data_IF_012224410841
#
_entry.id   IF_012224410841
#
_cell.length_a   1.000
_cell.length_b   1.000
_cell.length_c   1.000
_cell.angle_alpha   90.00
_cell.angle_beta   90.00
_cell.angle_gamma   90.00
#
_symmetry.space_group_name_H-M   'P 1'
#
loop_
_entity.id
_entity.type
_entity.pdbx_description
1 polymer ?
#
# COMPACT_ATOMS: atom_id res chain seq x y z
N UNK A 1 10.25 -17.54 7.09
CA UNK A 1 11.48 -16.73 6.01
C UNK A 1 11.20 -17.37 4.85
N UNK A 2 10.95 -16.16 3.71
CA UNK A 2 11.48 -16.71 2.60
C UNK A 2 12.56 -17.32 2.33
N UNK A 3 12.43 -18.46 1.42
CA UNK A 3 14.01 -19.10 1.25
C UNK A 3 14.59 -18.80 0.27
N UNK A 4 15.96 -18.86 -0.25
CA UNK A 4 16.58 -18.04 -1.45
C UNK A 4 17.66 -18.84 -2.08
N UNK A 5 18.17 -19.32 -3.34
CA UNK A 5 18.92 -19.73 -3.77
C UNK A 5 19.65 -18.58 -4.91
N UNK A 6 21.27 -18.86 -4.74
CA UNK A 6 21.70 -17.94 -5.72
C UNK A 6 21.04 -18.47 -7.34
N UNK A 7 21.24 -17.81 -8.10
CA UNK A 7 20.42 -17.98 -9.50
C UNK A 7 21.92 -19.28 -10.61
N UNK A 8 21.08 -20.44 -10.52
CA UNK A 8 22.00 -21.47 -10.88
C UNK A 8 21.77 -21.53 -12.62
N UNK A 9 22.11 -21.87 -13.54
CA UNK A 9 22.36 -22.04 -15.05
C UNK A 9 22.16 -23.49 -15.29
N UNK A 10 20.95 -23.62 -15.26
CA UNK A 10 20.61 -25.39 -15.62
C UNK A 10 20.13 -25.35 -17.22
N UNK A 11 20.60 -26.53 -18.00
CA UNK A 11 19.88 -27.21 -19.24
C UNK A 11 18.94 -28.28 -18.54
N UNK A 12 17.66 -27.94 -19.39
CA UNK A 12 16.37 -29.11 -19.54
C UNK A 12 16.62 -29.58 -20.87
N UNK A 13 17.08 -30.87 -21.07
CA UNK A 13 17.15 -31.61 -21.87
C UNK A 13 14.96 -32.43 -22.04
N UNK A 14 15.03 -32.53 -22.83
CA UNK A 14 13.26 -33.13 -23.00
C UNK A 14 13.38 -34.44 -23.53
N UNK A 15 14.49 -35.01 -23.33
CA UNK A 15 14.75 -36.83 -23.82
C UNK A 15 15.65 -37.51 -22.30
N UNK A 16 16.10 -36.38 -21.39
CA UNK A 16 16.48 -37.37 -20.19
C UNK A 16 15.90 -37.38 -19.17
N UNK A 17 16.26 -38.56 -18.44
CA UNK A 17 15.47 -38.77 -17.20
C UNK A 17 16.06 -38.25 -15.82
N UNK A 18 17.45 -36.94 -15.97
CA UNK A 18 17.94 -36.42 -15.24
C UNK A 18 17.31 -35.75 -14.51
N UNK A 19 17.19 -36.04 -12.82
CA UNK A 19 16.39 -34.89 -11.58
C UNK A 19 17.31 -33.99 -11.35
N UNK A 20 16.57 -32.30 -11.70
CA UNK A 20 17.33 -31.59 -11.74
C UNK A 20 16.50 -30.66 -10.30
N UNK A 21 18.01 -30.31 -9.78
CA UNK A 21 17.91 -29.98 -8.06
C UNK A 21 18.30 -28.73 -7.89
N UNK A 22 17.05 -28.52 -7.19
CA UNK A 22 17.55 -26.69 -6.83
C UNK A 22 16.94 -26.57 -5.80
N UNK A 23 18.38 -25.97 -4.94
CA UNK A 23 18.95 -25.59 -3.61
C UNK A 23 18.35 -24.30 -2.71
N UNK A 24 17.09 -24.73 -1.72
CA UNK A 24 17.18 -22.91 -1.33
C UNK A 24 17.69 -23.14 0.33
N UNK A 25 19.11 -22.92 0.07
CA UNK A 25 19.65 -22.78 0.86
C UNK A 25 19.87 -21.39 2.23
N UNK A 26 19.79 -20.33 1.32
CA UNK A 26 19.27 -18.97 2.18
C UNK A 26 18.12 -18.94 2.79
N UNK A 27 17.94 -18.30 3.70
CA UNK A 27 17.35 -17.87 4.58
C UNK A 27 16.78 -16.03 4.60
N UNK A 28 15.46 -15.84 3.85
CA UNK A 28 16.08 -13.86 4.15
C UNK A 28 15.94 -13.78 5.69
N UNK A 29 16.54 -13.03 6.17
CA UNK A 29 16.96 -12.59 7.61
C UNK A 29 15.32 -12.19 8.49
N UNK A 30 15.09 -12.43 9.73
CA UNK A 30 13.74 -11.91 10.00
C UNK A 30 14.21 -10.59 10.01
N UNK A 31 13.40 -9.76 9.92
CA UNK A 31 13.28 -8.06 10.17
C UNK A 31 13.11 -7.40 11.80
N UNK A 32 13.71 -6.82 12.21
CA UNK A 32 13.91 -6.00 13.41
C UNK A 32 12.50 -5.60 13.89
N UNK A 33 11.93 -5.86 15.56
CA UNK A 33 10.77 -5.68 15.61
C UNK A 33 10.47 -4.52 15.69
N UNK A 34 9.18 -3.76 15.26
CA UNK A 34 8.46 -2.85 14.99
C UNK A 34 8.92 -1.91 16.28
N UNK A 35 9.04 -0.78 16.57
CA UNK A 35 8.85 0.05 18.09
C UNK A 35 7.83 1.18 18.03
N UNK A 36 7.06 1.31 18.84
CA UNK A 36 6.30 2.73 19.02
C UNK A 36 7.05 3.69 19.12
N UNK A 37 6.90 5.37 18.49
CA UNK A 37 7.42 6.11 19.29
C UNK A 37 6.61 7.04 19.94
N UNK A 38 7.13 8.28 19.92
CA UNK A 38 5.80 9.42 19.84
C UNK A 38 4.53 9.40 19.56
N UNK A 39 5.11 9.50 18.16
CA UNK A 39 3.97 9.80 17.19
C UNK A 39 3.40 8.38 16.62
N UNK A 40 4.50 7.35 16.27
CA UNK A 40 4.10 6.36 15.09
C UNK A 40 3.76 5.39 16.13
N UNK A 41 2.77 4.62 15.84
CA UNK A 41 2.01 3.47 16.00
C UNK A 41 2.25 2.69 15.33
N UNK A 42 2.54 1.10 15.98
CA UNK A 42 2.21 -0.13 14.88
C UNK A 42 1.10 -0.90 15.40
N UNK A 43 0.08 -1.04 14.72
CA UNK A 43 -1.29 -1.15 15.09
C UNK A 43 -1.14 -2.81 14.18
N UNK A 44 -2.04 -4.14 15.12
CA UNK A 44 -2.32 -5.22 14.92
C UNK A 44 -3.76 -5.50 15.35
N UNK A 45 -4.86 -6.13 14.79
CA UNK A 45 -5.65 -6.39 15.36
C UNK A 45 -5.95 -8.14 14.64
N UNK A 46 -6.98 -8.58 15.24
CA UNK A 46 -7.42 -9.94 14.87
C UNK A 46 -8.45 -9.24 14.15
N UNK A 47 -8.68 -10.23 12.86
CA UNK A 47 -9.78 -9.51 12.33
C UNK A 47 -11.24 -10.70 11.93
N UNK A 48 -12.26 -10.22 12.73
CA UNK A 48 -13.32 -11.28 13.16
C UNK A 48 -13.38 -12.30 11.51
N UNK A 49 -14.04 -11.28 10.15
CA UNK A 49 -14.59 -11.45 8.95
C UNK A 49 -13.33 -12.18 8.15
N UNK A 50 -12.49 -11.88 8.63
CA UNK A 50 -11.04 -12.49 7.66
C UNK A 50 -10.65 -13.85 8.43
N UNK A 51 -10.68 -14.03 9.95
CA UNK A 51 -10.46 -15.26 10.50
C UNK A 51 -11.71 -15.90 10.06
N UNK A 52 -13.02 -15.78 9.50
CA UNK A 52 -13.74 -16.75 9.25
C UNK A 52 -13.58 -17.30 7.74
N UNK A 53 -13.54 -16.45 7.10
CA UNK A 53 -13.22 -16.36 5.70
C UNK A 53 -12.09 -17.91 5.55
N UNK A 54 -10.63 -17.61 5.96
CA UNK A 54 -9.70 -17.59 6.04
C UNK A 54 -9.44 -19.16 6.62
N UNK A 55 -10.32 -19.31 7.53
CA UNK A 55 -10.55 -20.53 8.23
C UNK A 55 -9.55 -20.64 9.87
N UNK A 56 -8.74 -19.07 9.75
CA UNK A 56 -7.53 -19.58 10.71
C UNK A 56 -7.45 -18.17 10.90
N UNK A 57 -6.88 -17.84 12.27
CA UNK A 57 -6.80 -17.07 12.61
C UNK A 57 -6.03 -15.61 11.69
N UNK A 58 -6.72 -14.63 10.99
CA UNK A 58 -6.40 -13.60 10.19
C UNK A 58 -6.17 -12.38 11.02
N UNK A 59 -5.27 -11.42 10.58
CA UNK A 59 -4.75 -10.23 10.96
C UNK A 59 -4.83 -8.81 10.37
N UNK A 60 -5.31 -8.01 10.26
CA UNK A 60 -5.23 -6.62 10.04
C UNK A 60 -4.37 -5.81 10.89
N UNK A 61 -3.26 -5.23 9.93
CA UNK A 61 -2.32 -4.30 10.51
C UNK A 61 -2.60 -2.84 10.31
N UNK A 62 -1.82 -2.15 10.76
CA UNK A 62 -1.79 -0.48 10.58
C UNK A 62 -0.55 0.42 11.13
N UNK A 63 -0.51 1.26 10.13
CA UNK A 63 1.11 2.36 10.98
C UNK A 63 -0.16 3.57 11.19
N UNK A 64 0.07 3.99 12.07
CA UNK A 64 -0.63 5.38 12.52
C UNK A 64 0.47 6.47 12.97
N UNK A 65 0.19 7.31 12.41
CA UNK A 65 0.77 8.94 13.11
C UNK A 65 0.13 9.86 13.87
N UNK A 66 0.07 9.80 15.08
CA UNK A 66 -0.67 10.98 16.21
C UNK A 66 0.10 12.22 15.87
N UNK A 67 -1.01 13.18 15.77
CA UNK A 67 -0.78 14.13 15.67
C UNK A 67 0.25 14.79 17.19
N UNK A 68 0.80 16.29 16.90
CA UNK A 68 1.47 16.82 17.56
C UNK A 68 0.17 17.33 19.20
N UNK A 69 0.76 17.06 20.41
CA UNK A 69 -0.37 17.48 21.67
C UNK A 69 -1.39 15.93 21.81
N UNK A 70 -0.72 15.01 21.22
CA UNK A 70 -1.82 14.26 21.44
C UNK A 70 -1.83 13.69 22.86
N UNK A 71 -0.91 13.21 23.92
CA UNK A 71 -0.45 12.99 25.12
C UNK A 71 -1.26 14.41 26.06
N UNK A 72 -0.96 15.16 25.50
CA UNK A 72 -1.35 16.39 26.31
C UNK A 72 -2.61 16.32 26.66
N UNK A 73 -3.37 16.73 25.24
CA UNK A 73 -5.12 16.77 25.11
C UNK A 73 -5.59 15.92 25.22
N UNK A 74 -5.77 14.91 26.41
CA UNK A 74 -6.76 13.74 26.24
C UNK A 74 -8.14 13.58 25.87
N UNK A 75 -8.38 14.76 26.24
CA UNK A 75 -10.40 15.00 25.97
C UNK A 75 -10.29 15.43 24.20
N UNK A 76 -9.25 15.68 23.84
CA UNK A 76 -9.65 15.87 22.12
C UNK A 76 -9.85 14.55 21.44
N UNK A 77 -10.77 14.72 20.39
CA UNK A 77 -10.65 13.58 19.04
C UNK A 77 -10.38 14.47 17.73
N UNK A 78 -9.98 13.06 17.24
CA UNK A 78 -9.41 13.51 15.51
C UNK A 78 -9.58 13.24 14.62
N UNK A 79 -9.61 13.79 13.38
CA UNK A 79 -10.72 13.34 11.88
C UNK A 79 -8.92 12.19 11.81
N UNK A 80 -9.53 11.77 10.62
CA UNK A 80 -9.08 10.21 10.48
C UNK A 80 -8.99 10.67 8.99
N UNK A 81 -7.22 10.61 8.37
CA UNK A 81 -6.76 10.38 6.99
C UNK A 81 -6.39 9.10 6.98
N UNK A 82 -6.68 8.25 5.87
CA UNK A 82 -6.30 7.33 5.41
C UNK A 82 -5.57 6.84 4.12
N UNK A 83 -4.47 6.37 4.24
CA UNK A 83 -3.67 5.95 2.73
C UNK A 83 -3.58 4.89 2.63
N UNK A 84 -3.66 4.46 1.28
CA UNK A 84 -4.33 3.43 0.99
C UNK A 84 -2.79 3.33 -0.28
N UNK A 85 -2.67 2.22 -0.48
CA UNK A 85 -1.25 1.35 -1.06
C UNK A 85 -0.28 0.29 -0.87
N UNK A 86 0.44 -0.11 -1.41
CA UNK A 86 1.40 -0.93 -0.78
C UNK A 86 1.57 -1.61 0.69
N UNK A 87 1.99 -2.76 0.68
CA UNK A 87 2.26 -2.70 2.00
C UNK A 87 3.33 -2.14 2.41
N UNK A 88 3.81 -1.27 3.51
CA UNK A 88 5.07 -0.47 3.86
C UNK A 88 5.09 -1.70 5.69
N UNK A 89 6.82 -1.09 5.61
CA UNK A 89 7.45 -1.72 6.70
C UNK A 89 7.13 -0.50 7.96
N UNK A 90 7.39 0.62 7.43
CA UNK A 90 7.99 2.04 8.23
C UNK A 90 6.24 2.99 7.96
N UNK A 91 6.31 3.45 8.24
CA UNK A 91 5.03 5.17 8.55
C UNK A 91 5.70 5.12 7.10
N UNK A 92 4.25 5.45 6.25
CA UNK A 92 4.34 5.98 4.66
C UNK A 92 3.36 6.49 4.42
N UNK A 93 2.83 7.61 4.01
CA UNK A 93 1.95 8.29 3.09
C UNK A 93 2.15 9.58 2.80
N UNK A 94 2.13 9.81 1.32
CA UNK A 94 3.31 8.76 0.25
C UNK A 94 4.79 9.86 0.99
N UNK A 95 4.73 10.11 2.28
CA UNK A 95 6.34 10.70 2.85
C UNK A 95 6.78 9.95 3.72
N UNK A 96 7.76 10.02 4.17
CA UNK A 96 8.19 9.03 5.56
C UNK A 96 7.77 9.86 6.69
N UNK A 97 7.72 9.71 7.96
CA UNK A 97 8.11 10.47 9.27
C UNK A 97 9.32 10.56 9.72
N UNK A 98 9.94 11.73 9.52
CA UNK A 98 11.53 11.10 10.27
C UNK A 98 11.59 12.36 11.31
N UNK A 99 12.41 12.14 12.78
CA UNK A 99 12.07 13.30 13.71
C UNK A 99 13.50 13.68 13.64
N UNK A 100 14.41 13.19 13.12
CA UNK A 100 16.07 13.93 13.03
C UNK A 100 16.08 14.56 11.74
N UNK A 101 17.15 15.23 11.70
CA UNK A 101 17.91 16.18 10.22
C UNK A 101 18.09 14.66 9.21
N UNK A 102 18.23 15.78 8.34
CA UNK A 102 18.46 14.52 7.40
C UNK A 102 20.68 14.06 7.26
N UNK A 103 20.49 12.91 7.21
CA UNK A 103 22.40 12.92 6.93
C UNK A 103 22.78 13.43 6.32
N UNK A 104 23.83 14.59 6.70
CA UNK A 104 24.78 15.37 5.61
C UNK A 104 25.45 14.58 4.84
N UNK A 105 26.11 13.36 5.43
CA UNK A 105 27.02 12.36 4.59
C UNK A 105 26.26 11.39 3.91
N UNK A 106 25.26 11.26 3.62
CA UNK A 106 24.40 10.21 2.97
C UNK A 106 24.76 10.56 1.34
N UNK A 107 25.62 9.11 0.73
CA UNK A 107 25.58 10.09 -0.43
C UNK A 107 24.42 9.89 -0.92
N UNK A 108 23.91 10.21 -2.44
CA UNK A 108 22.77 9.92 -3.75
C UNK A 108 23.69 8.79 -4.38
N UNK A 109 22.34 7.91 -3.92
CA UNK A 109 22.25 6.26 -4.36
C UNK A 109 21.35 6.31 -5.38
N UNK A 110 21.83 5.73 -6.66
CA UNK A 110 20.99 5.29 -7.97
C UNK A 110 19.93 4.00 -7.55
N UNK A 111 18.50 4.38 -7.64
CA UNK A 111 17.35 3.79 -7.24
C UNK A 111 16.43 4.84 -7.16
N UNK A 112 15.01 3.91 -6.97
CA UNK A 112 14.05 4.61 -6.70
C UNK A 112 13.63 5.11 -7.60
N UNK A 113 12.78 6.18 -7.88
CA UNK A 113 12.47 7.45 -9.09
C UNK A 113 13.95 8.11 -9.94
N UNK A 114 15.26 8.21 -9.12
CA UNK A 114 15.72 9.03 -9.69
C UNK A 114 17.06 8.56 -8.77
N UNK A 115 18.40 8.98 -9.59
CA UNK A 115 19.40 9.27 -8.70
C UNK A 115 19.35 9.90 -7.46
N UNK A 116 19.63 9.56 -5.90
CA UNK A 116 19.35 11.25 -4.75
C UNK A 116 18.09 10.99 -4.41
N UNK A 117 17.65 10.22 -5.12
CA UNK A 117 16.18 9.58 -3.92
C UNK A 117 15.90 9.47 -2.50
N UNK A 118 17.22 8.69 -2.49
CA UNK A 118 17.16 8.44 -0.67
C UNK A 118 17.35 9.61 0.00
N UNK A 119 18.52 10.54 -0.80
CA UNK A 119 18.86 12.05 0.09
C UNK A 119 17.75 12.96 0.02
N UNK A 120 16.58 12.85 -0.95
CA UNK A 120 15.45 13.56 -0.97
C UNK A 120 14.20 13.13 0.07
N UNK A 121 14.32 11.77 0.14
CA UNK A 121 13.13 11.63 1.23
C UNK A 121 13.59 11.52 2.30
N UNK A 122 14.97 11.73 2.62
CA UNK A 122 15.19 11.88 3.88
C UNK A 122 14.97 13.80 4.18
N UNK A 123 14.88 14.43 3.26
CA UNK A 123 14.63 16.14 3.37
C UNK A 123 13.30 15.81 3.75
N UNK A 124 12.52 15.05 2.87
CA UNK A 124 10.99 15.73 2.80
C UNK A 124 10.66 15.27 4.35
N UNK A 125 11.25 13.87 4.79
CA UNK A 125 10.80 13.07 5.85
C UNK A 125 10.87 13.97 6.86
N UNK A 126 11.91 14.81 7.39
CA UNK A 126 12.14 15.82 8.06
C UNK A 126 11.20 17.15 7.90
N UNK A 127 10.86 16.99 6.79
CA UNK A 127 10.61 18.89 6.16
C UNK A 127 9.10 18.40 6.90
N UNK A 128 8.31 17.09 6.52
CA UNK A 128 6.81 16.74 6.87
C UNK A 128 7.18 16.67 8.45
N UNK A 129 7.90 16.28 9.36
CA UNK A 129 7.90 16.52 10.57
C UNK A 129 7.33 17.74 11.24
N UNK A 130 8.53 18.53 10.47
CA UNK A 130 8.71 19.94 11.32
C UNK A 130 7.11 20.65 10.98
N UNK A 131 6.61 20.40 9.95
CA UNK A 131 5.17 20.97 9.56
C UNK A 131 4.15 20.06 10.39
N UNK A 132 4.48 18.62 10.58
CA UNK A 132 3.43 18.76 11.18
C UNK A 132 3.57 18.48 12.78
N UNK A 133 4.23 19.33 13.51
CA UNK A 133 4.85 19.85 14.86
C UNK A 133 4.43 21.09 14.73
N UNK A 134 4.20 22.34 13.59
CA UNK A 134 4.41 23.08 14.12
C UNK A 134 2.54 23.69 14.82
N UNK A 135 2.90 24.74 15.68
CA UNK A 135 1.55 24.86 16.12
C UNK A 135 0.10 25.21 15.23
N UNK A 136 0.10 26.26 14.19
CA UNK A 136 -1.14 26.45 13.51
C UNK A 136 -0.85 25.27 12.02
N UNK A 137 -0.68 24.00 12.25
CA UNK A 137 -0.69 22.79 11.53
C UNK A 137 -2.19 21.80 11.58
N UNK A 138 -2.84 21.40 10.89
CA UNK A 138 -3.71 20.61 11.02
C UNK A 138 -3.74 19.63 11.82
N UNK A 139 -4.61 18.86 12.51
CA UNK A 139 -4.49 17.68 13.75
C UNK A 139 -5.24 16.96 13.04
N UNK A 140 -4.93 15.65 12.96
CA UNK A 140 -5.30 14.41 11.91
C UNK A 140 -4.43 13.07 12.49
N UNK A 141 -5.34 11.56 12.83
CA UNK A 141 -4.86 10.98 12.50
C UNK A 141 -4.59 10.58 11.62
N UNK A 142 -3.07 10.21 10.84
CA UNK A 142 -2.97 9.63 9.73
C UNK A 142 -2.58 8.30 9.70
N UNK A 143 -3.14 7.46 9.09
CA UNK A 143 -3.11 6.00 8.98
C UNK A 143 -2.68 5.26 7.67
N UNK A 144 -1.48 4.59 7.43
CA UNK A 144 -0.88 3.33 6.42
C UNK A 144 -1.99 2.23 6.63
N UNK A 145 -2.64 2.31 5.82
CA UNK A 145 -3.03 0.54 6.08
C UNK A 145 -2.48 -0.42 5.43
N UNK A 146 -2.59 -1.64 6.47
CA UNK A 146 -1.67 -2.91 6.00
C UNK A 146 -2.68 -3.98 5.99
N UNK A 147 -3.28 -4.14 4.80
CA UNK A 147 -3.71 -5.67 4.35
C UNK A 147 -3.53 -6.89 3.04
N UNK A 148 -2.56 -7.07 3.48
CA UNK A 148 -1.75 -8.35 2.81
C UNK A 148 -2.60 -9.24 2.54
N UNK A 149 -2.28 -10.16 1.90
CA UNK A 149 -3.00 -11.45 1.42
C UNK A 149 -2.00 -12.73 1.57
N UNK A 150 -2.03 -13.93 1.58
CA UNK A 150 -1.19 -15.16 1.11
C UNK A 150 -0.27 -14.36 -0.06
N UNK A 151 -1.32 -14.16 -1.44
CA UNK A 151 -0.87 -14.14 -2.64
C UNK A 151 -0.48 -12.75 -2.71
N UNK A 152 -0.02 -11.58 -2.41
CA UNK A 152 0.06 -10.08 -2.83
C UNK A 152 0.07 -9.33 -1.47
N UNK A 153 1.07 -8.42 -1.94
CA UNK A 153 1.32 -7.28 -0.79
C UNK A 153 0.17 -6.62 -0.52
N UNK A 154 -0.88 -6.48 -0.72
CA UNK A 154 -2.34 -5.27 -0.71
C UNK A 154 -3.42 -6.88 -1.65
N UNK A 155 -4.56 -6.29 -0.68
CA UNK A 155 -6.01 -7.02 -1.27
C UNK A 155 -7.05 -6.22 -2.22
N UNK A 156 -6.20 -5.36 -2.90
CA UNK A 156 -6.99 -4.06 -3.54
C UNK A 156 -8.14 -3.14 -2.48
N UNK A 157 -7.84 -3.46 -1.12
CA UNK A 157 -8.92 -3.11 0.07
C UNK A 157 -10.50 -3.06 -0.21
N UNK A 158 -10.73 -4.25 -1.38
CA UNK A 158 -12.06 -4.72 -1.28
C UNK A 158 -12.62 -6.16 -1.16
N UNK A 159 -13.73 -6.58 -0.90
CA UNK A 159 -14.39 -7.68 -0.64
C UNK A 159 -14.18 -8.10 -2.03
N UNK A 160 -13.67 -9.41 -2.55
CA UNK A 160 -13.69 -10.33 -3.11
C UNK A 160 -13.94 -11.73 -2.89
N UNK A 161 -14.28 -12.95 -3.81
CA UNK A 161 -14.40 -14.19 -3.46
C UNK A 161 -12.84 -15.00 -3.26
N UNK A 162 -12.02 -14.21 -4.07
CA UNK A 162 -10.78 -15.11 -4.17
C UNK A 162 -9.94 -14.95 -2.68
N UNK A 163 -9.99 -13.32 -2.38
CA UNK A 163 -9.09 -12.74 -0.75
C UNK A 163 -10.14 -13.04 0.41
N UNK A 164 -11.23 -12.33 0.09
CA UNK A 164 -12.50 -12.54 1.08
C UNK A 164 -12.93 -11.01 1.43
N UNK A 165 -13.32 -10.25 3.09
CA UNK A 165 -14.64 -9.48 2.65
C UNK A 165 -13.28 -8.14 3.19
N UNK A 166 -12.06 -7.95 2.85
CA UNK A 166 -11.22 -7.14 3.11
C UNK A 166 -11.44 -5.29 3.21
N UNK A 167 -12.29 -5.14 2.08
CA UNK A 167 -13.09 -4.32 2.09
C UNK A 167 -14.26 -4.29 3.51
N UNK A 168 -15.18 -4.87 3.92
CA UNK A 168 -15.49 -4.91 4.92
C UNK A 168 -14.67 -4.80 6.40
N UNK A 169 -14.01 -5.93 6.54
CA UNK A 169 -12.87 -6.07 7.49
C UNK A 169 -11.78 -4.71 7.46
N UNK A 170 -11.68 -3.78 6.70
CA UNK A 170 -11.51 -2.36 6.62
C UNK A 170 -12.11 -1.68 7.40
N UNK A 171 -13.01 -1.51 6.99
CA UNK A 171 -14.22 -0.39 7.55
C UNK A 171 -14.94 -0.82 8.71
N UNK A 172 -15.44 -2.17 8.58
CA UNK A 172 -16.03 -2.39 9.99
C UNK A 172 -15.30 -2.89 11.19
N UNK A 173 -13.89 -3.25 10.72
CA UNK A 173 -13.07 -3.68 12.25
C UNK A 173 -12.21 -2.78 12.42
N UNK A 174 -11.31 -2.34 11.21
CA UNK A 174 -9.89 -2.19 11.85
C UNK A 174 -9.77 -0.80 11.62
N UNK A 175 -10.60 -0.01 11.06
CA UNK A 175 -10.86 1.85 11.16
C UNK A 175 -11.57 2.08 12.71
N UNK A 176 -12.69 1.65 13.03
CA UNK A 176 -13.25 1.37 14.24
C UNK A 176 -12.41 1.40 15.28
N UNK A 177 -11.65 0.24 15.03
CA UNK A 177 -10.82 -0.23 16.33
C UNK A 177 -9.75 0.55 16.84
N UNK A 178 -9.11 1.61 15.70
CA UNK A 178 -8.34 2.44 15.84
C UNK A 178 -8.78 3.71 16.11
N UNK A 179 -10.03 3.91 16.07
CA UNK A 179 -10.56 5.37 15.76
C UNK A 179 -11.11 5.02 17.62
N UNK A 180 -11.55 4.11 17.85
CA UNK A 180 -11.73 4.02 19.78
C UNK A 180 -10.12 3.90 20.24
N UNK A 181 -9.41 3.53 20.08
CA UNK A 181 -8.22 3.02 20.60
C UNK A 181 -7.27 4.29 20.72
N UNK A 182 -7.25 5.38 19.66
CA UNK A 182 -6.41 6.14 19.48
C UNK A 182 -7.27 8.01 19.46
N UNK A 183 -8.51 8.01 19.57
CA UNK A 183 -9.58 8.93 20.15
C UNK A 183 -9.71 9.56 18.70
N UNK A 184 -10.21 8.63 17.64
CA UNK A 184 -10.64 8.86 16.52
C UNK A 184 -12.35 9.69 16.91
N UNK A 185 -12.47 10.74 15.66
CA UNK A 185 -14.18 10.87 15.86
C UNK A 185 -15.07 9.80 15.17
N UNK A 186 -15.09 8.53 14.54
CA UNK A 186 -15.88 7.29 14.64
C UNK A 186 -16.79 7.75 13.96
N UNK A 187 -16.60 9.08 12.80
CA UNK A 187 -17.84 9.33 11.91
C UNK A 187 -17.69 8.92 10.02
N UNK A 188 -17.94 9.08 9.57
CA UNK A 188 -17.78 9.10 8.25
C UNK A 188 -17.28 10.71 7.75
N UNK A 189 -17.85 11.20 7.76
CA UNK A 189 -17.89 12.76 7.48
C UNK A 189 -16.13 13.28 8.32
N UNK A 190 -15.80 12.45 8.74
CA UNK A 190 -14.56 12.94 9.63
C UNK A 190 -13.15 12.05 9.24
N UNK A 191 -13.67 11.31 8.10
CA UNK A 191 -12.79 10.27 7.28
C UNK A 191 -12.62 10.71 6.06
N UNK A 192 -11.35 11.19 5.62
CA UNK A 192 -10.35 11.40 4.09
C UNK A 192 -9.84 9.96 3.84
N UNK A 193 -9.66 9.91 2.70
CA UNK A 193 -8.79 8.50 2.21
C UNK A 193 -7.69 9.56 0.82
N UNK A 194 -6.83 8.82 0.67
CA UNK A 194 -5.81 9.27 -0.35
C UNK A 194 -4.73 7.62 -0.68
N UNK A 195 -4.32 7.94 -1.71
CA UNK A 195 -4.02 6.43 -2.38
C UNK A 195 -2.96 6.89 -3.70
N UNK A 196 -2.14 6.49 -4.30
CA UNK A 196 -1.55 6.47 -5.48
C UNK A 196 -1.42 5.04 -6.00
N UNK A 197 -1.62 5.24 -7.42
CA UNK A 197 -1.23 3.66 -8.41
C UNK A 197 -2.30 2.60 -7.53
N UNK A 198 -1.99 1.55 -7.52
CA UNK A 198 -3.31 0.92 -6.57
C UNK A 198 -3.47 1.00 -5.72
N UNK A 199 -3.14 1.80 -4.69
CA UNK A 199 -3.88 2.60 -3.74
C UNK A 199 -5.12 3.60 -4.53
N UNK A 200 -4.54 4.92 -5.45
CA UNK A 200 -5.49 5.41 -5.61
C UNK A 200 -7.05 4.65 -6.69
N UNK A 201 -6.55 3.42 -6.94
CA UNK A 201 -8.02 2.62 -7.36
C UNK A 201 -8.58 2.31 -6.25
N UNK A 202 -7.75 2.25 -5.08
CA UNK A 202 -8.68 1.55 -3.97
C UNK A 202 -9.27 2.51 -3.19
N UNK A 203 -9.05 3.74 -3.20
CA UNK A 203 -9.66 4.91 -2.31
C UNK A 203 -10.89 5.20 -3.08
N UNK A 204 -10.91 5.03 -4.57
CA UNK A 204 -12.17 5.66 -5.65
C UNK A 204 -12.59 4.28 -5.33
N UNK A 205 -12.19 3.09 -5.13
CA UNK A 205 -13.47 1.95 -5.10
C UNK A 205 -14.43 1.88 -3.71
N UNK A 206 -13.30 2.10 -2.58
CA UNK A 206 -13.98 2.38 -1.48
C UNK A 206 -14.60 3.38 -1.52
N UNK A 207 -14.49 4.81 -1.85
CA UNK A 207 -15.73 5.74 -1.79
C UNK A 207 -16.74 5.25 -2.57
N UNK A 208 -16.93 4.72 -3.49
CA UNK A 208 -17.83 3.74 -4.54
C UNK A 208 -18.98 2.63 -3.09
N UNK A 209 -18.04 1.98 -2.91
CA UNK A 209 -18.71 1.07 -2.04
C UNK A 209 -19.30 1.30 -0.60
N UNK A 210 -18.41 2.14 0.01
CA UNK A 210 -18.68 2.88 1.06
C UNK A 210 -18.95 4.04 1.27
N UNK A 211 -20.24 4.77 0.38
CA UNK A 211 -20.23 6.23 0.34
C UNK A 211 -20.50 6.91 1.74
N UNK A 212 -21.25 6.30 2.73
CA UNK A 212 -21.40 7.14 3.73
C UNK A 212 -20.22 6.56 5.09
N UNK A 213 -19.11 5.43 4.63
CA UNK A 213 -18.12 5.85 5.67
C UNK A 213 -17.35 6.79 5.60
N UNK A 214 -17.15 7.30 4.55
CA UNK A 214 -15.76 8.16 3.80
C UNK A 214 -16.53 9.57 3.26
N UNK A 215 -16.23 10.86 3.77
CA UNK A 215 -16.31 12.28 3.30
C UNK A 215 -15.67 12.17 1.71
N UNK A 216 -14.82 11.71 1.22
CA UNK A 216 -14.39 11.78 0.40
C UNK A 216 -13.02 11.33 -0.20
N UNK A 217 -12.38 11.36 -1.31
CA UNK A 217 -11.37 10.33 -1.77
C UNK A 217 -10.06 11.27 -2.35
N UNK A 218 -8.82 11.09 -2.37
CA UNK A 218 -7.87 11.88 -3.24
C UNK A 218 -7.44 10.51 -4.32
N UNK A 219 -7.44 10.58 -5.21
CA UNK A 219 -6.62 9.36 -6.07
C UNK A 219 -6.22 10.01 -7.15
N UNK A 220 -4.84 9.49 -6.70
CA UNK A 220 -3.43 9.81 -7.19
C UNK A 220 -3.11 8.81 -8.74
N UNK A 221 -3.03 9.16 -9.96
CA UNK A 221 -2.81 8.10 -10.72
C UNK A 221 -3.06 6.88 -10.53
N UNK A 222 -4.49 6.75 -10.59
CA UNK A 222 -4.82 4.92 -9.95
C UNK A 222 -4.41 4.31 -11.59
N UNK A 223 -4.39 2.86 -11.09
CA UNK A 223 -4.47 1.76 -11.48
C UNK A 223 -6.19 1.86 -12.23
N UNK A 224 -5.63 1.58 -13.97
CA UNK A 224 -7.24 1.40 -14.48
C UNK A 224 -8.46 1.00 -14.02
N UNK A 225 -9.44 1.77 -14.09
CA UNK A 225 -10.76 2.03 -13.39
C UNK A 225 -11.91 1.29 -13.79
N UNK A 226 -11.57 1.54 -15.48
CA UNK A 226 -12.51 0.42 -16.10
C UNK A 226 -12.00 -0.37 -17.03
N UNK A 227 -11.72 -1.28 -18.20
CA UNK A 227 -11.42 -1.86 -18.95
C UNK A 227 -11.27 -1.63 -20.61
N UNK A 228 -11.93 -0.78 -20.81
CA UNK A 228 -12.24 0.19 -22.17
C UNK A 228 -10.80 0.03 -22.43
N UNK A 229 -9.62 0.64 -21.77
CA UNK A 229 -8.50 1.09 -21.67
C UNK A 229 -7.53 0.58 -21.06
N UNK A 230 -7.89 -0.73 -20.64
CA UNK A 230 -6.65 -1.50 -19.83
C UNK A 230 -5.58 -1.31 -20.66
N UNK A 231 -4.61 -0.64 -19.85
CA UNK A 231 -3.57 -0.20 -20.45
C UNK A 231 -3.53 0.36 -21.53
N UNK A 232 -3.23 -0.46 -23.05
CA UNK A 232 -3.82 0.18 -24.48
C UNK A 232 -4.85 -0.68 -25.02
N UNK A 233 -5.20 -1.64 -24.42
CA UNK A 233 -6.25 -2.82 -24.41
C UNK A 233 -7.51 -2.25 -24.38
N UNK A 234 -8.66 -2.51 -25.53
CA UNK A 234 -10.28 -2.31 -24.49
C UNK A 234 -10.30 -4.35 -24.73
N UNK A 235 -10.55 -4.75 -23.50
CA UNK A 235 -10.58 -5.90 -23.35
C UNK A 235 -12.27 -6.57 -23.64
N UNK A 236 -13.19 -5.38 -23.88
CA UNK A 236 -14.54 -6.20 -24.12
C UNK A 236 -14.69 -6.08 -25.67
N UNK A 237 -13.89 -5.12 -26.10
CA UNK A 237 -13.89 -5.11 -28.20
C UNK A 237 -12.67 -5.56 -28.99
N UNK A 238 -11.14 -5.39 -28.49
CA UNK A 238 -10.41 -5.71 -28.43
C UNK A 238 -10.01 -7.36 -28.72
N UNK A 239 -10.20 -8.29 -30.17
CA UNK A 239 -9.92 -9.86 -30.49
C UNK A 239 -8.44 -10.05 -29.80
N UNK A 240 -7.22 -8.84 -29.27
CA UNK A 240 -6.08 -9.28 -28.74
C UNK A 240 -5.43 -8.30 -28.26
N UNK A 241 -4.85 -8.38 -27.38
CA UNK A 241 -3.84 -7.28 -26.20
C UNK A 241 -2.32 -7.39 -27.16
N UNK A 242 -2.35 -8.26 -28.06
CA UNK A 242 -0.70 -8.09 -28.61
C UNK A 242 -0.38 -7.21 -29.72
N UNK A 243 -1.67 -7.54 -31.02
CA UNK A 243 -1.24 -6.75 -32.36
C UNK A 243 -2.29 -6.32 -32.25
N UNK A 244 -2.10 -5.06 -33.36
CA UNK A 244 -3.24 -4.34 -33.81
C UNK A 244 -3.81 -4.94 -35.04
N UNK A 245 -5.26 -4.93 -34.67
CA UNK A 245 -5.95 -5.58 -35.84
C UNK A 245 -6.15 -4.84 -36.70
N UNK A 246 -5.19 -4.91 -37.89
CA UNK A 246 -4.98 -4.10 -38.84
C UNK A 246 -4.98 -5.01 -40.32
N UNK A 247 -5.70 -4.82 -41.47
CA UNK A 247 -5.50 -5.32 -42.22
C UNK A 247 -4.04 -5.53 -43.26
N UNK A 248 -3.21 -4.90 -43.25
CA UNK A 248 -1.55 -4.73 -43.28
C UNK A 248 -1.01 -4.70 -42.16
N UNK A 249 -0.92 -4.52 -40.70
CA UNK A 249 -0.12 -4.53 -39.72
C UNK A 249 -0.29 -6.07 -38.74
N UNK A 250 -1.23 -7.23 -39.24
CA UNK A 250 -1.25 -8.08 -38.36
C UNK A 250 -0.17 -8.59 -37.41
N UNK A 251 1.13 -8.37 -37.39
CA UNK A 251 2.09 -8.90 -36.53
C UNK A 251 3.10 -7.55 -36.04
N UNK A 252 2.19 -6.43 -35.94
CA UNK A 252 3.10 -5.37 -35.34
C UNK A 252 2.19 -5.66 -33.82
N UNK A 253 3.55 -5.69 -33.04
CA UNK A 253 2.99 -6.17 -31.77
C UNK A 253 2.64 -4.05 -31.19
N UNK A 254 1.39 -4.50 -30.29
CA UNK A 254 1.12 -2.94 -29.70
C UNK A 254 2.37 -2.79 -28.61
N UNK A 255 2.02 -1.72 -28.15
CA UNK A 255 2.72 -0.94 -26.59
C UNK A 255 1.77 -1.90 -25.89
N UNK A 256 2.74 -2.10 -24.63
CA UNK A 256 1.95 -2.37 -23.38
C UNK A 256 1.60 -1.20 -22.84
N UNK A 257 2.27 -0.02 -22.46
CA UNK A 257 1.78 1.50 -22.46
C UNK A 257 1.77 2.35 -22.96
N UNK A 258 1.62 3.57 -22.64
CA UNK A 258 1.64 4.53 -23.35
C UNK A 258 2.54 5.46 -22.59
N UNK A 259 3.47 5.64 -23.13
CA UNK A 259 4.63 6.62 -22.78
C UNK A 259 4.44 8.04 -23.35
N UNK A 260 4.67 8.89 -22.46
CA UNK A 260 4.70 10.72 -23.38
C UNK A 260 6.42 10.71 -22.99
N UNK A 261 6.99 10.86 -24.43
CA UNK A 261 8.27 11.54 -24.11
C UNK A 261 8.38 12.86 -24.57
#
# INVERSE_FOLDING_TARGET
GNLLSEPVKMRIDPGSDETLHVVMDRKIPSFPERRDTKYVKHIRMQSKLLSEFWGQPWYLEAIILLPEGFDENPEMRYPLMIYHGHHHRMFFAPVQFRETPPDPDLAPEPGGYFTGYNVTEQKYAYKFYKDWTHPDYPRYILMTIQHATPFFDDSYAVNSQNTGPYGDAITYELIPYIEEHYRGIGEGWARVMTGGSTGGWEVLAQQIFYPDEYNGCWAWCPDPVDFRAFTTTNIYEDGNAFYYDSRWKKRTLKPQVRTTE
#
